data_IF_049744580229
#
_entry.id   IF_049744580229
#
_cell.length_a   1.000
_cell.length_b   1.000
_cell.length_c   1.000
_cell.angle_alpha   90.00
_cell.angle_beta   90.00
_cell.angle_gamma   90.00
#
_symmetry.space_group_name_H-M   'P 1'
#
loop_
_entity.id
_entity.type
_entity.pdbx_description
1 polymer ?
#
# COMPACT_ATOMS: atom_id res chain seq x y z
N UNK A 1 -2.12 -15.80 18.05
CA UNK A 1 -2.31 -15.03 16.83
C UNK A 1 -3.14 -14.17 17.18
N UNK A 2 -3.22 -13.11 17.42
CA UNK A 2 -4.07 -11.43 17.20
C UNK A 2 -3.71 -11.11 16.45
N UNK A 3 -5.71 -10.93 16.00
CA UNK A 3 -6.22 -10.02 14.91
C UNK A 3 -7.00 -9.25 15.00
N UNK A 4 -6.98 -7.56 15.16
CA UNK A 4 -8.05 -7.15 15.53
C UNK A 4 -8.45 -5.89 14.32
N UNK A 5 -9.96 -5.83 14.21
CA UNK A 5 -9.79 -4.37 13.90
C UNK A 5 -9.66 -3.71 14.76
N UNK A 6 -9.12 -2.35 13.94
CA UNK A 6 -9.33 -0.59 15.40
C UNK A 6 -9.85 0.13 14.04
N UNK A 7 -10.54 1.12 14.94
CA UNK A 7 -10.30 2.49 14.28
C UNK A 7 -9.40 3.12 13.62
N UNK A 8 -9.36 3.28 12.57
CA UNK A 8 -8.22 4.05 11.53
C UNK A 8 -8.11 5.25 12.42
N UNK A 9 -8.50 6.36 12.70
CA UNK A 9 -8.21 7.03 13.64
C UNK A 9 -7.62 6.81 14.78
N UNK A 10 -7.74 5.97 15.50
CA UNK A 10 -6.81 5.30 17.03
C UNK A 10 -5.20 5.09 16.40
N UNK A 11 -5.44 3.88 15.35
CA UNK A 11 -3.79 3.79 14.39
C UNK A 11 -3.30 4.85 14.80
N UNK A 12 -4.00 5.27 13.46
CA UNK A 12 -3.10 6.73 13.45
C UNK A 12 -2.70 8.00 14.95
N UNK A 13 -3.40 7.91 15.57
CA UNK A 13 -3.01 8.27 16.89
C UNK A 13 -1.84 7.54 17.83
N UNK A 14 -1.33 6.17 17.33
CA UNK A 14 -0.78 5.69 18.32
C UNK A 14 0.40 5.45 17.46
N UNK A 15 0.39 5.42 16.28
CA UNK A 15 1.65 5.36 15.18
C UNK A 15 2.19 6.70 14.34
N UNK A 16 3.13 7.50 14.93
CA UNK A 16 3.08 8.58 14.46
C UNK A 16 3.83 8.37 12.92
N UNK A 17 5.10 7.90 12.79
CA UNK A 17 5.39 7.70 11.41
C UNK A 17 4.58 7.18 10.69
N UNK A 18 3.78 6.35 10.84
CA UNK A 18 2.31 5.72 9.84
C UNK A 18 1.21 6.84 9.30
N UNK A 19 1.25 7.75 10.69
CA UNK A 19 0.49 9.06 10.52
C UNK A 19 1.18 10.43 9.24
N UNK A 20 2.68 10.38 9.95
CA UNK A 20 3.47 11.38 9.11
C UNK A 20 3.56 10.92 7.54
N UNK A 21 3.69 9.36 7.47
CA UNK A 21 3.85 9.52 5.88
C UNK A 21 2.54 9.42 5.36
N UNK A 22 1.63 9.25 5.60
CA UNK A 22 0.23 9.30 5.02
C UNK A 22 -0.49 10.52 4.66
N UNK A 23 0.20 12.03 5.77
CA UNK A 23 -0.34 12.98 6.17
C UNK A 23 0.41 13.94 4.32
N UNK A 24 2.03 13.11 4.68
CA UNK A 24 2.79 14.07 3.25
C UNK A 24 1.94 13.13 1.81
N UNK A 25 2.18 12.15 1.78
CA UNK A 25 1.47 10.90 0.96
C UNK A 25 0.20 11.46 0.42
N UNK A 26 -0.63 12.03 1.06
CA UNK A 26 -2.57 12.37 1.17
C UNK A 26 -2.23 13.54 0.40
N UNK A 27 -1.17 14.47 1.20
CA UNK A 27 -0.96 15.86 -0.01
C UNK A 27 -0.76 16.12 -1.12
N UNK A 28 0.60 15.05 -1.33
CA UNK A 28 0.88 15.23 -2.72
C UNK A 28 0.70 14.54 -3.72
N UNK A 29 -0.23 13.17 -3.54
CA UNK A 29 -0.63 12.45 -4.25
C UNK A 29 -2.24 12.59 -5.19
N UNK A 30 -2.77 13.74 -3.74
CA UNK A 30 -3.98 13.80 -4.37
C UNK A 30 -3.86 15.47 -4.19
N UNK A 31 -2.62 16.13 -4.21
CA UNK A 31 -2.86 17.93 -4.63
C UNK A 31 -3.17 18.22 -5.91
N UNK A 32 -4.63 19.15 -5.89
CA UNK A 32 -5.21 19.24 -6.75
C UNK A 32 -4.47 19.97 -8.65
N UNK A 33 -3.09 20.82 -8.03
CA UNK A 33 -2.64 20.82 -9.00
C UNK A 33 -1.63 19.84 -9.96
N UNK A 34 -1.34 18.25 -9.12
CA UNK A 34 -0.71 17.10 -9.91
C UNK A 34 -1.72 16.45 -10.34
N UNK A 35 -3.21 16.55 -10.39
CA UNK A 35 -4.08 15.56 -10.76
C UNK A 35 -5.49 16.18 -11.36
N UNK A 36 -5.08 17.71 -11.79
CA UNK A 36 -6.44 18.75 -12.32
C UNK A 36 -5.98 18.30 -14.03
N UNK A 37 -6.74 18.07 -14.80
CA UNK A 37 -7.20 17.83 -15.97
C UNK A 37 -7.70 19.76 -16.81
N UNK A 38 -7.16 20.36 -17.85
CA UNK A 38 -7.30 21.12 -17.88
C UNK A 38 -8.66 20.95 -19.81
N UNK A 39 -9.14 22.15 -19.89
CA UNK A 39 -9.95 22.70 -20.84
C UNK A 39 -8.77 22.10 -22.25
N UNK A 40 -9.57 21.40 -23.35
CA UNK A 40 -9.02 21.40 -24.50
C UNK A 40 -7.87 19.95 -24.44
N UNK A 41 -7.51 19.63 -23.35
CA UNK A 41 -6.66 18.00 -22.91
C UNK A 41 -7.72 16.89 -24.06
N UNK A 42 -7.10 15.98 -23.89
CA UNK A 42 -7.71 14.78 -24.77
C UNK A 42 -7.57 13.68 -23.35
N UNK A 43 -8.92 13.37 -23.13
CA UNK A 43 -9.01 11.98 -21.93
C UNK A 43 -9.73 10.89 -22.87
N UNK A 44 -9.95 9.87 -22.24
CA UNK A 44 -10.84 9.36 -22.53
C UNK A 44 -11.72 9.09 -20.67
N UNK A 45 -12.98 9.05 -21.21
CA UNK A 45 -13.49 8.79 -20.57
C UNK A 45 -14.30 7.94 -19.71
N UNK A 46 -14.63 6.99 -20.80
CA UNK A 46 -14.90 5.52 -20.71
C UNK A 46 -14.00 4.55 -21.22
N UNK A 47 -13.53 3.40 -20.88
CA UNK A 47 -12.46 2.50 -21.39
C UNK A 47 -13.23 2.17 -22.77
N UNK A 48 -14.41 1.74 -23.52
CA UNK A 48 -14.88 1.93 -24.80
C UNK A 48 -15.24 2.86 -25.10
N UNK A 49 -14.32 3.85 -24.91
CA UNK A 49 -14.79 5.05 -25.91
C UNK A 49 -14.33 4.83 -26.85
N UNK A 50 -14.48 5.24 -28.54
CA UNK A 50 -13.93 5.05 -29.80
C UNK A 50 -12.90 6.60 -30.18
N UNK A 51 -12.97 6.90 -29.01
CA UNK A 51 -12.03 8.22 -29.31
C UNK A 51 -11.64 9.14 -28.35
N UNK A 52 -10.75 9.64 -27.75
CA UNK A 52 -10.48 10.20 -26.53
C UNK A 52 -11.20 11.87 -26.45
N UNK A 53 -11.74 12.01 -25.68
CA UNK A 53 -12.96 13.80 -25.35
C UNK A 53 -12.18 14.79 -25.35
N UNK A 54 -12.11 15.83 -26.45
CA UNK A 54 -11.45 17.08 -25.82
C UNK A 54 -12.50 17.99 -24.71
N UNK A 55 -11.87 17.86 -23.41
CA UNK A 55 -12.26 18.67 -22.54
C UNK A 55 -13.05 19.79 -22.90
N UNK A 56 -14.50 20.32 -22.79
CA UNK A 56 -14.79 21.60 -22.34
C UNK A 56 -14.25 22.44 -20.83
N UNK A 57 -14.32 23.43 -20.79
CA UNK A 57 -14.00 24.28 -19.67
C UNK A 57 -14.73 23.80 -18.62
N UNK A 58 -16.21 23.49 -19.04
CA UNK A 58 -17.21 23.16 -17.79
C UNK A 58 -17.11 21.44 -17.58
N UNK A 59 -16.56 20.58 -18.63
CA UNK A 59 -16.14 19.07 -18.64
C UNK A 59 -15.25 19.35 -17.53
N UNK A 60 -14.03 19.75 -17.78
CA UNK A 60 -12.71 20.15 -17.20
C UNK A 60 -12.98 20.32 -15.91
N UNK A 61 -13.75 21.54 -15.08
CA UNK A 61 -14.36 21.67 -14.04
C UNK A 61 -15.05 20.84 -13.62
N UNK A 62 -15.73 20.34 -13.99
CA UNK A 62 -16.81 19.08 -13.50
C UNK A 62 -15.75 17.91 -12.74
N UNK A 63 -15.14 17.34 -13.43
CA UNK A 63 -14.31 16.43 -13.74
C UNK A 63 -13.33 16.51 -12.46
N UNK A 64 -12.94 18.01 -12.39
CA UNK A 64 -11.71 17.88 -11.22
C UNK A 64 -12.82 18.47 -9.83
N UNK A 65 -14.15 18.81 -9.91
CA UNK A 65 -14.98 18.77 -8.66
C UNK A 65 -15.47 17.78 -8.32
N UNK A 66 -15.58 16.66 -8.73
CA UNK A 66 -15.54 15.16 -8.56
C UNK A 66 -14.49 14.61 -7.64
N UNK A 67 -14.02 15.05 -8.39
CA UNK A 67 -11.92 14.28 -8.08
C UNK A 67 -11.93 15.03 -6.77
N UNK A 68 -12.12 15.68 -6.85
CA UNK A 68 -11.85 16.36 -4.83
C UNK A 68 -12.58 15.99 -4.42
N UNK A 69 -13.84 16.31 -4.70
CA UNK A 69 -15.03 15.83 -3.59
C UNK A 69 -14.69 13.95 -3.32
N UNK A 70 -14.44 13.13 -3.95
CA UNK A 70 -14.16 11.85 -3.93
C UNK A 70 -12.95 12.18 -2.94
N UNK A 71 -11.85 12.78 -2.82
CA UNK A 71 -10.75 12.30 -2.39
C UNK A 71 -10.99 13.09 -0.95
N UNK A 72 -11.97 14.35 -0.84
CA UNK A 72 -11.83 14.69 0.51
C UNK A 72 -12.99 13.74 1.52
N UNK A 73 -13.78 12.99 0.57
CA UNK A 73 -14.31 11.98 1.16
C UNK A 73 -13.30 10.81 1.98
N UNK A 74 -12.35 10.54 1.37
CA UNK A 74 -11.37 9.53 1.18
C UNK A 74 -10.54 9.70 2.10
N UNK A 75 -9.60 10.94 2.66
CA UNK A 75 -8.35 11.01 3.21
C UNK A 75 -8.87 10.92 4.45
N UNK A 76 -7.76 10.91 5.27
CA UNK A 76 -7.75 11.03 6.98
C UNK A 76 -7.75 12.75 7.32
N UNK A 77 -8.24 12.66 8.66
CA UNK A 77 -8.00 14.20 9.42
C UNK A 77 -6.35 13.77 10.07
N UNK A 78 -5.47 14.44 9.43
CA UNK A 78 -4.54 14.05 10.47
C UNK A 78 -3.83 15.85 10.14
N UNK A 79 -4.74 16.54 10.81
CA UNK A 79 -3.84 17.92 11.33
C UNK A 79 -2.94 18.06 12.12
N UNK A 80 -3.35 17.09 13.29
CA UNK A 80 -2.43 16.63 14.36
C UNK A 80 -1.34 15.94 14.36
N UNK A 81 -1.37 15.17 13.56
CA UNK A 81 0.02 14.06 13.02
C UNK A 81 1.26 15.42 12.55
N UNK A 82 2.26 14.70 13.69
CA UNK A 82 3.79 14.94 13.57
C UNK A 82 4.20 15.04 12.41
N UNK A 83 5.03 15.83 11.43
CA UNK A 83 5.71 16.27 10.74
C UNK A 83 6.87 15.94 10.53
N UNK A 84 7.29 14.21 10.69
CA UNK A 84 8.69 13.66 10.72
C UNK A 84 9.44 14.18 9.11
N UNK A 85 10.61 14.24 9.30
CA UNK A 85 11.37 14.45 8.10
C UNK A 85 11.90 13.22 7.62
N UNK A 86 11.45 12.96 6.72
CA UNK A 86 12.19 11.25 5.74
C UNK A 86 13.36 11.51 5.55
N UNK A 87 14.12 10.36 5.39
CA UNK A 87 15.62 10.21 5.71
C UNK A 87 16.14 9.44 4.87
N UNK A 88 14.48 9.26 4.01
CA UNK A 88 14.60 8.14 2.67
C UNK A 88 14.12 6.89 2.75
N UNK A 89 13.97 6.00 1.18
CA UNK A 89 13.31 5.05 1.63
C UNK A 89 14.20 3.74 1.01
N UNK A 90 14.38 2.60 1.64
CA UNK A 90 15.12 1.35 1.17
C UNK A 90 14.03 0.32 0.65
N UNK A 91 14.30 -0.04 -0.58
CA UNK A 91 13.58 -1.07 -0.93
C UNK A 91 14.01 -2.27 -0.99
N UNK A 92 13.74 -3.24 -0.71
CA UNK A 92 13.79 -4.27 -0.45
C UNK A 92 13.14 -5.53 -1.15
N UNK A 93 13.76 -6.57 -1.61
CA UNK A 93 13.40 -7.69 -2.47
C UNK A 93 13.66 -9.27 -1.73
N UNK A 94 13.04 -10.12 -1.97
CA UNK A 94 13.60 -11.34 -2.19
C UNK A 94 13.62 -11.82 -3.62
N UNK A 95 15.00 -12.65 -3.48
CA UNK A 95 15.36 -13.10 -4.80
C UNK A 95 14.13 -14.37 -5.12
N UNK A 96 13.38 -14.61 -5.43
CA UNK A 96 12.66 -15.73 -6.14
C UNK A 96 12.48 -15.69 -7.15
N UNK A 97 11.86 -17.14 -7.79
CA UNK A 97 12.09 -17.59 -9.28
C UNK A 97 10.77 -17.33 -9.76
N UNK A 98 9.19 -17.11 -8.94
CA UNK A 98 8.04 -16.83 -9.35
C UNK A 98 7.37 -16.35 -8.20
N UNK A 99 6.23 -15.84 -8.60
CA UNK A 99 4.91 -14.88 -7.60
C UNK A 99 4.39 -15.81 -6.59
N UNK A 100 4.28 -17.44 -6.55
CA UNK A 100 4.41 -18.37 -5.93
C UNK A 100 4.86 -18.49 -4.85
N UNK A 101 6.54 -19.00 -5.20
CA UNK A 101 7.49 -18.46 -4.25
C UNK A 101 7.59 -17.95 -3.74
N UNK A 102 7.55 -16.23 -4.15
CA UNK A 102 7.59 -15.42 -3.06
C UNK A 102 6.01 -15.17 -1.90
N UNK A 103 5.31 -15.13 -2.63
CA UNK A 103 4.16 -15.34 -1.93
C UNK A 103 3.88 -16.51 -0.52
N UNK A 104 4.87 -17.46 -0.59
CA UNK A 104 4.95 -18.54 0.40
C UNK A 104 6.00 -17.99 0.78
N UNK A 105 6.74 -17.32 1.15
CA UNK A 105 8.01 -16.97 1.67
C UNK A 105 8.59 -15.97 1.88
N UNK A 106 7.84 -14.86 1.62
CA UNK A 106 7.89 -13.62 2.13
C UNK A 106 7.37 -13.50 3.55
N UNK A 107 6.11 -14.12 4.43
CA UNK A 107 6.30 -14.31 5.61
C UNK A 107 7.91 -14.99 6.61
N UNK A 108 7.88 -15.73 5.89
CA UNK A 108 9.21 -16.34 6.72
C UNK A 108 10.48 -15.56 6.85
N UNK A 109 11.22 -14.83 5.69
CA UNK A 109 11.64 -13.94 5.61
C UNK A 109 11.25 -12.53 6.80
N UNK A 110 10.14 -12.32 6.30
CA UNK A 110 9.87 -10.72 7.15
C UNK A 110 9.72 -11.25 9.01
N UNK A 111 9.80 -12.36 9.43
CA UNK A 111 9.74 -13.09 10.53
C UNK A 111 11.39 -12.83 11.10
N UNK A 112 12.21 -12.91 9.88
CA UNK A 112 13.33 -12.97 10.55
C UNK A 112 13.96 -11.33 10.67
N UNK A 113 13.42 -10.79 9.72
CA UNK A 113 13.76 -9.22 9.81
C UNK A 113 12.81 -8.76 10.77
N UNK A 114 11.36 -8.81 11.54
CA UNK A 114 11.07 -8.75 12.51
C UNK A 114 11.43 -9.06 13.89
N UNK A 115 12.24 -10.26 14.36
CA UNK A 115 12.64 -10.75 15.63
C UNK A 115 13.97 -9.83 15.33
N UNK A 116 14.97 -9.84 14.58
CA UNK A 116 16.40 -9.24 14.25
C UNK A 116 15.66 -7.42 14.90
N UNK A 117 14.69 -6.59 14.48
CA UNK A 117 14.21 -5.32 14.66
C UNK A 117 13.45 -5.62 15.81
N UNK A 118 12.91 -6.64 16.61
CA UNK A 118 12.51 -6.69 17.91
C UNK A 118 10.94 -6.02 17.70
N UNK A 119 10.39 -6.44 16.54
CA UNK A 119 9.10 -5.85 16.01
C UNK A 119 8.37 -7.26 16.54
N UNK A 120 7.25 -6.53 17.61
CA UNK A 120 6.24 -7.45 17.99
C UNK A 120 4.85 -7.01 17.63
N UNK A 121 4.39 -6.14 17.08
CA UNK A 121 2.79 -5.00 17.11
C UNK A 121 3.04 -4.72 15.98
N UNK A 122 2.17 -4.90 15.25
CA UNK A 122 1.91 -3.75 13.99
C UNK A 122 0.35 -3.55 13.38
N UNK A 123 0.38 -1.99 12.96
CA UNK A 123 -0.82 -1.48 12.57
C UNK A 123 -0.73 -2.08 10.92
N UNK A 124 -1.53 -2.42 10.43
CA UNK A 124 -1.92 -2.13 8.99
C UNK A 124 -2.78 -1.17 8.90
N UNK A 125 -2.91 -0.76 7.15
CA UNK A 125 -3.84 0.31 7.05
C UNK A 125 -3.25 0.59 5.28
N UNK A 126 -4.65 1.37 5.01
CA UNK A 126 -4.34 1.88 3.21
C UNK A 126 -4.23 3.06 3.35
N UNK A 127 -3.48 3.39 2.18
CA UNK A 127 -2.98 4.52 1.90
C UNK A 127 -4.34 5.46 2.02
N UNK A 128 -5.50 5.71 1.96
CA UNK A 128 -6.43 6.28 2.31
C UNK A 128 -7.75 5.55 2.96
N UNK A 129 -9.00 6.10 3.28
CA UNK A 129 -10.37 5.42 3.66
C UNK A 129 -11.01 4.37 2.71
N UNK A 130 -10.26 3.28 2.22
CA UNK A 130 -10.90 2.66 1.30
C UNK A 130 -11.07 1.17 2.18
N UNK A 131 -11.83 -0.13 2.00
CA UNK A 131 -11.81 -1.32 2.28
C UNK A 131 -10.68 -1.87 1.55
N UNK A 132 -9.62 -2.68 2.49
CA UNK A 132 -8.76 -3.57 1.32
C UNK A 132 -9.57 -4.82 0.01
N UNK A 133 -10.79 -4.88 0.88
CA UNK A 133 -11.71 -5.57 -0.21
C UNK A 133 -12.25 -4.73 -1.35
N UNK A 134 -12.12 -3.72 -1.70
CA UNK A 134 -12.89 -2.85 -2.10
C UNK A 134 -13.04 -3.53 -3.31
N UNK A 135 -12.35 -3.75 -4.80
CA UNK A 135 -12.35 -4.49 -5.53
C UNK A 135 -12.91 -5.96 -5.51
N UNK A 136 -13.20 -6.79 -6.49
CA UNK A 136 -13.74 -7.92 -6.42
C UNK A 136 -12.50 -8.46 -7.82
N UNK A 137 -11.91 -9.56 -7.69
CA UNK A 137 -11.14 -10.26 -8.81
C UNK A 137 -11.38 -12.25 -8.72
N UNK A 138 -11.32 -12.13 -10.29
CA UNK A 138 -12.12 -13.53 -10.35
C UNK A 138 -10.90 -14.37 -10.23
N UNK A 139 -9.79 -13.68 -10.17
CA UNK A 139 -8.23 -14.73 -10.33
C UNK A 139 -7.97 -15.53 -9.19
N UNK A 140 -7.52 -16.88 -9.03
CA UNK A 140 -8.24 -17.80 -8.37
C UNK A 140 -7.08 -17.50 -6.97
N UNK A 141 -5.73 -17.39 -6.79
CA UNK A 141 -4.98 -16.44 -5.69
C UNK A 141 -5.69 -15.19 -5.10
N UNK A 142 -6.69 -14.60 -6.16
CA UNK A 142 -7.05 -13.40 -5.14
C UNK A 142 -8.13 -14.23 -4.24
N UNK A 143 -9.07 -14.91 -4.93
CA UNK A 143 -10.35 -15.23 -4.45
C UNK A 143 -10.17 -16.24 -2.93
N UNK A 144 -8.61 -16.74 -3.22
CA UNK A 144 -8.09 -17.39 -1.98
C UNK A 144 -7.56 -16.80 -0.82
N UNK A 145 -6.78 -15.51 -1.09
CA UNK A 145 -6.50 -14.55 -0.30
C UNK A 145 -7.84 -13.74 0.25
N UNK A 146 -8.95 -12.92 -0.19
CA UNK A 146 -9.78 -12.29 -0.35
C UNK A 146 -10.68 -13.06 1.19
N UNK A 147 -11.18 -14.62 0.52
CA UNK A 147 -11.65 -15.12 1.79
C UNK A 147 -11.18 -15.78 2.86
N UNK A 148 -9.60 -15.83 3.03
CA UNK A 148 -8.64 -15.69 3.80
C UNK A 148 -8.81 -14.43 4.66
N UNK A 149 -8.61 -13.47 3.93
CA UNK A 149 -8.82 -12.31 4.66
C UNK A 149 -9.85 -11.90 5.52
N UNK A 150 -11.45 -12.07 4.98
CA UNK A 150 -12.52 -12.37 5.43
C UNK A 150 -12.88 -12.98 6.46
N UNK A 151 -12.46 -14.24 6.57
CA UNK A 151 -12.45 -14.81 7.71
C UNK A 151 -11.34 -14.24 9.11
N UNK A 152 -10.57 -13.61 8.62
CA UNK A 152 -9.95 -12.78 9.64
C UNK A 152 -10.37 -11.01 9.87
N UNK A 153 -11.60 -11.31 9.52
CA UNK A 153 -12.60 -9.70 9.80
C UNK A 153 -12.31 -9.07 8.86
N UNK A 154 -11.47 -8.72 7.24
CA UNK A 154 -11.55 -8.11 6.82
C UNK A 154 -12.96 -7.78 5.81
N UNK A 155 -13.11 -6.32 5.81
CA UNK A 155 -14.49 -6.35 4.90
C UNK A 155 -14.53 -5.44 3.97
N UNK A 156 -15.51 -5.83 3.01
CA UNK A 156 -15.69 -4.56 1.77
C UNK A 156 -16.35 -3.56 2.25
N UNK A 157 -16.85 -2.73 3.06
CA UNK A 157 -17.41 -2.07 3.75
C UNK A 157 -16.65 -1.17 4.62
N UNK A 158 -15.87 -1.62 5.31
CA UNK A 158 -14.87 -1.19 6.40
C UNK A 158 -13.65 -0.57 5.84
N UNK A 159 -13.18 0.76 6.27
CA UNK A 159 -12.09 1.42 5.91
C UNK A 159 -11.21 1.69 7.16
N UNK A 160 -11.48 0.74 8.17
CA UNK A 160 -10.80 0.53 9.82
C UNK A 160 -9.51 0.04 9.11
N UNK A 161 -8.57 0.02 10.19
CA UNK A 161 -7.23 -1.04 9.86
C UNK A 161 -7.34 -1.70 10.58
N UNK A 162 -6.20 -3.02 10.93
CA UNK A 162 -5.84 -4.08 11.65
C UNK A 162 -5.16 -3.42 12.81
N UNK A 163 -4.92 -4.29 13.93
CA UNK A 163 -3.64 -4.49 14.88
C UNK A 163 -3.63 -5.64 15.00
N UNK A 164 -2.10 -6.39 15.05
CA UNK A 164 -1.68 -7.92 15.19
C UNK A 164 -0.48 -7.51 15.44
N UNK A 165 -0.60 -9.39 16.57
CA UNK A 165 1.14 -9.30 16.64
C UNK A 165 1.45 -9.94 15.42
N UNK A 166 3.22 -10.34 15.85
CA UNK A 166 3.91 -10.57 14.46
C UNK A 166 3.33 -12.13 13.64
N UNK A 167 2.72 -12.85 14.68
CA UNK A 167 2.02 -14.25 13.99
C UNK A 167 0.61 -13.89 13.32
N UNK A 168 0.42 -12.71 13.92
CA UNK A 168 -0.94 -12.17 12.78
C UNK A 168 -0.81 -11.29 11.64
N UNK A 169 0.63 -11.06 11.54
CA UNK A 169 0.83 -10.45 10.42
C UNK A 169 1.82 -11.09 9.62
N UNK A 170 2.00 -12.37 9.56
CA UNK A 170 2.98 -13.28 9.06
C UNK A 170 1.65 -14.31 8.39
N UNK A 171 0.61 -14.55 9.22
CA UNK A 171 -0.07 -15.21 8.48
C UNK A 171 -1.40 -14.55 7.44
N UNK A 172 -1.25 -12.46 7.62
CA UNK A 172 -1.68 -12.16 6.52
C UNK A 172 -1.31 -11.40 5.13
N UNK A 173 0.39 -11.60 5.73
CA UNK A 173 0.88 -10.96 4.60
C UNK A 173 1.11 -11.57 3.01
N UNK A 174 0.73 -13.13 2.99
CA UNK A 174 0.89 -13.67 1.66
C UNK A 174 -0.21 -13.01 0.95
N UNK A 175 -1.77 -13.19 1.30
CA UNK A 175 -3.15 -12.47 1.08
C UNK A 175 -2.85 -11.25 0.68
N UNK A 176 -2.46 -10.04 1.81
CA UNK A 176 -1.91 -8.85 1.39
C UNK A 176 -1.30 -8.66 -0.28
N UNK A 177 -0.35 -9.92 -0.51
CA UNK A 177 0.31 -9.22 -1.16
C UNK A 177 -0.24 -9.71 -2.81
N UNK A 178 -1.18 -10.69 -2.85
CA UNK A 178 -1.93 -11.16 -3.79
C UNK A 178 -3.26 -10.18 -4.24
N UNK A 179 -3.86 -9.09 -3.14
CA UNK A 179 -4.43 -8.31 -2.85
C UNK A 179 -3.85 -7.02 -3.56
N UNK A 180 -2.64 -6.72 -3.10
CA UNK A 180 -2.14 -5.19 -3.83
C UNK A 180 -1.17 -5.48 -4.97
N UNK A 181 -1.21 -6.63 -5.45
CA UNK A 181 -0.57 -7.21 -7.11
C UNK A 181 -1.70 -7.11 -8.15
N UNK A 182 -2.95 -8.19 -7.29
CA UNK A 182 -3.73 -8.19 -8.66
C UNK A 182 -4.70 -6.97 -8.63
N UNK A 183 -5.37 -6.12 -7.43
CA UNK A 183 -6.29 -5.34 -7.80
C UNK A 183 -5.75 -4.05 -7.85
N UNK A 184 -5.77 -3.51 -8.94
CA UNK A 184 -5.24 -2.11 -9.79
C UNK A 184 -5.63 -0.87 -8.91
N UNK A 185 -6.97 -1.30 -8.44
CA UNK A 185 -8.23 -0.22 -7.63
C UNK A 185 -7.84 -0.37 -6.19
N UNK A 186 -6.88 -1.46 -5.77
CA UNK A 186 -6.72 -1.31 -3.93
C UNK A 186 -6.00 -0.45 -3.75
N UNK A 187 -5.87 0.51 -2.59
CA UNK A 187 -5.29 0.92 -2.09
C UNK A 187 -4.27 0.47 -1.95
N UNK A 188 -2.69 1.68 -2.01
CA UNK A 188 -1.13 1.08 -1.56
C UNK A 188 -1.73 0.58 0.48
N UNK A 189 -0.94 -0.49 0.47
CA UNK A 189 -1.30 -0.91 2.05
C UNK A 189 0.49 -0.49 2.63
N UNK A 190 0.11 0.13 4.01
CA UNK A 190 1.36 0.18 4.70
C UNK A 190 0.93 -0.51 5.84
N UNK A 191 2.15 -0.76 6.52
CA UNK A 191 2.70 -1.23 7.59
C UNK A 191 3.37 -0.90 8.32
N UNK A 192 3.17 -0.52 9.81
CA UNK A 192 4.16 -0.19 10.94
C UNK A 192 4.02 -0.49 11.70
N UNK A 193 5.40 -1.00 12.58
CA UNK A 193 5.36 -1.68 14.33
C UNK A 193 5.27 -0.34 15.13
N UNK A 194 4.79 -0.98 15.97
CA UNK A 194 4.65 -0.22 17.35
C UNK A 194 6.15 0.36 18.02
N UNK A 195 6.15 1.42 17.82
CA UNK A 195 7.26 2.36 18.49
C UNK A 195 8.46 3.02 17.30
N UNK A 196 8.21 2.10 16.09
CA UNK A 196 9.39 2.15 14.94
C UNK A 196 9.44 3.50 14.26
N UNK A 197 10.17 4.04 13.59
CA UNK A 197 10.18 5.20 12.42
C UNK A 197 10.18 5.25 11.61
N UNK A 198 10.03 3.57 10.91
CA UNK A 198 9.66 3.04 9.72
C UNK A 198 8.03 2.92 9.31
N UNK A 199 7.88 3.24 8.33
CA UNK A 199 6.67 2.61 7.22
C UNK A 199 7.03 1.76 6.09
N UNK A 200 6.49 0.50 6.04
CA UNK A 200 6.70 -0.38 5.45
C UNK A 200 5.49 -0.34 3.87
N UNK A 201 5.96 -0.26 2.82
CA UNK A 201 4.81 -0.27 1.62
C UNK A 201 4.92 -1.30 0.88
N UNK A 202 3.81 -2.41 1.12
CA UNK A 202 4.02 -3.76 0.57
C UNK A 202 3.59 -3.63 -1.34
N UNK A 203 4.54 -3.85 -1.97
CA UNK A 203 4.50 -3.32 -3.62
C UNK A 203 3.89 -4.58 -4.43
N UNK A 204 2.77 -3.60 -5.71
CA UNK A 204 2.59 -4.60 -6.37
C UNK A 204 3.41 -5.41 -7.52
N UNK A 205 4.35 -4.39 -7.30
CA UNK A 205 6.18 -5.51 -7.70
C UNK A 205 6.60 -6.12 -7.00
N UNK A 206 6.38 -6.82 -5.89
CA UNK A 206 6.82 -8.13 -5.23
C UNK A 206 7.71 -7.57 -4.23
N UNK A 207 7.66 -5.81 -4.18
CA UNK A 207 9.07 -5.53 -3.34
C UNK A 207 8.64 -4.62 -2.26
N UNK A 208 9.42 -4.73 -1.30
CA UNK A 208 8.80 -3.91 0.36
C UNK A 208 9.30 -2.37 0.35
N UNK A 209 8.95 -1.30 -0.11
CA UNK A 209 9.24 0.21 0.61
C UNK A 209 9.43 0.41 2.08
N UNK A 210 10.49 0.87 2.81
CA UNK A 210 10.75 1.05 4.14
C UNK A 210 11.01 2.72 4.35
N UNK A 211 10.39 3.29 4.37
CA UNK A 211 10.14 4.93 4.73
C UNK A 211 10.53 5.04 5.94
N UNK A 212 11.94 5.46 6.12
CA UNK A 212 12.90 5.83 7.06
C UNK A 212 12.42 6.98 7.97
N UNK A 213 12.53 7.87 9.21
CA UNK A 213 12.15 8.73 9.62
C UNK A 213 13.40 9.02 10.60
N UNK A 214 14.76 7.89 10.67
CA UNK A 214 15.60 8.37 11.28
C UNK A 214 16.78 7.65 11.10
N UNK A 215 17.47 8.72 10.84
CA UNK A 215 19.05 7.91 10.02
C UNK A 215 19.80 6.38 10.75
N UNK A 216 19.65 6.25 12.05
CA UNK A 216 19.80 4.67 13.15
C UNK A 216 19.11 3.95 12.64
N UNK A 217 17.98 3.99 12.45
CA UNK A 217 17.28 2.90 12.39
C UNK A 217 16.77 2.62 10.64
N UNK A 218 17.57 3.70 9.50
CA UNK A 218 17.60 3.19 8.17
C UNK A 218 18.83 2.31 8.14
N UNK A 219 19.82 2.45 8.84
CA UNK A 219 21.72 2.21 9.06
C UNK A 219 21.04 0.77 9.43
N UNK A 220 20.21 0.80 11.05
CA UNK A 220 20.41 -1.04 10.69
C UNK A 220 19.17 -1.91 10.25
N UNK A 221 18.28 -1.03 9.84
CA UNK A 221 17.47 -1.80 8.39
C UNK A 221 18.02 -2.51 7.60
N UNK A 222 19.02 -1.76 6.74
CA UNK A 222 19.81 -2.35 6.15
C UNK A 222 20.84 -3.19 6.19
N UNK A 223 21.03 -3.71 7.22
CA UNK A 223 21.99 -4.63 7.91
C UNK A 223 21.09 -5.73 8.05
N UNK A 224 19.95 -5.44 8.75
CA UNK A 224 18.78 -6.65 9.17
C UNK A 224 18.42 -7.14 7.45
N UNK A 225 18.00 -6.24 6.98
CA UNK A 225 17.30 -6.61 5.21
C UNK A 225 18.25 -7.65 4.48
N UNK A 226 19.06 -7.68 4.89
CA UNK A 226 20.57 -8.72 4.71
C UNK A 226 20.39 -10.06 5.32
N UNK A 227 20.28 -9.86 6.92
CA UNK A 227 20.14 -11.29 7.58
C UNK A 227 19.02 -12.18 7.31
N UNK A 228 17.55 -11.00 6.76
CA UNK A 228 16.63 -11.43 6.40
C UNK A 228 16.39 -12.29 5.29
N UNK A 229 17.34 -12.12 4.62
CA UNK A 229 17.31 -12.62 2.71
C UNK A 229 16.94 -11.78 1.88
N UNK A 230 16.52 -10.60 2.07
CA UNK A 230 16.19 -9.14 1.55
C UNK A 230 17.89 -9.14 0.16
N UNK A 231 17.70 -8.81 -0.56
CA UNK A 231 18.17 -7.56 -1.45
C UNK A 231 17.60 -6.52 -1.70
N UNK A 232 18.53 -5.62 -1.69
CA UNK A 232 18.49 -3.84 -1.61
C UNK A 232 18.44 -3.43 -2.83
N UNK A 233 17.76 -2.36 -3.38
CA UNK A 233 17.95 -1.67 -4.73
C UNK A 233 18.74 -0.86 -4.39
N UNK A 234 20.17 -0.71 -4.68
CA UNK A 234 20.80 0.50 -5.25
C UNK A 234 21.45 1.55 -5.74
N UNK A 235 20.37 1.83 -6.10
CA UNK A 235 19.79 2.55 -7.22
C UNK A 235 18.59 3.13 -6.80
N UNK A 236 17.91 3.02 -6.12
CA UNK A 236 16.38 2.98 -5.41
C UNK A 236 15.16 3.22 -6.42
N UNK A 237 15.45 2.48 -7.94
CA UNK A 237 14.45 2.00 -8.29
C UNK A 237 13.54 0.69 -8.26
N UNK A 238 12.26 0.80 -8.00
CA UNK A 238 11.54 -0.25 -7.76
C UNK A 238 11.20 -1.15 -9.45
N UNK A 239 11.60 -2.40 -8.88
CA UNK A 239 11.14 -2.84 -10.86
C UNK A 239 10.49 -4.08 -10.62
N UNK A 240 9.48 -4.42 -11.65
CA UNK A 240 8.46 -5.36 -11.52
C UNK A 240 9.35 -6.54 -11.57
N UNK A 241 9.27 -7.79 -10.91
CA UNK A 241 10.01 -8.94 -10.52
C UNK A 241 9.87 -10.24 -11.28
N UNK A 242 8.69 -10.48 -12.27
CA UNK A 242 8.30 -11.21 -12.64
C UNK A 242 7.72 -11.63 -13.82
N UNK A 243 7.65 -10.35 -14.24
CA UNK A 243 7.00 -10.02 -15.87
C UNK A 243 8.35 -9.15 -16.51
N UNK A 244 8.16 -9.76 -18.11
CA UNK A 244 9.22 -9.41 -19.26
C UNK A 244 8.49 -7.88 -19.54
N UNK A 245 7.34 -8.18 -19.71
CA UNK A 245 6.31 -6.63 -20.23
C UNK A 245 5.56 -5.79 -19.36
N UNK A 246 6.19 -5.98 -17.98
CA UNK A 246 5.33 -4.78 -17.18
C UNK A 246 3.64 -5.14 -16.90
N UNK A 247 3.20 -6.58 -17.71
CA UNK A 247 2.13 -6.93 -17.33
C UNK A 247 2.02 -7.89 -15.99
N UNK A 248 0.87 -7.32 -15.16
CA UNK A 248 0.75 -8.72 -14.10
C UNK A 248 -0.03 -9.20 -13.93
N UNK A 249 0.25 -10.39 -13.98
CA UNK A 249 -0.71 -11.37 -13.97
C UNK A 249 -1.60 -11.41 -13.17
N UNK A 250 -3.64 -12.10 -13.50
CA UNK A 250 -4.06 -11.28 -12.67
C UNK A 250 -4.46 -9.87 -12.35
N UNK A 251 -3.57 -8.86 -12.66
CA UNK A 251 -4.03 -7.36 -12.24
C UNK A 251 -5.03 -6.91 -12.92
N UNK A 252 -6.60 -6.55 -12.62
CA UNK A 252 -7.89 -5.99 -13.02
C UNK A 252 -7.84 -4.70 -12.61
N UNK A 253 -8.26 -3.32 -13.47
CA UNK A 253 -9.14 -2.32 -13.14
C UNK A 253 -10.39 -2.36 -12.35
N UNK A 254 -10.28 -1.92 -11.23
CA UNK A 254 -11.86 -1.84 -11.18
C UNK A 254 -13.02 -0.75 -12.18
N UNK A 255 -13.64 -1.72 -12.72
CA UNK A 255 -14.18 -0.57 -13.53
C UNK A 255 -16.20 -0.76 -13.30
N UNK A 256 -16.13 -0.47 -11.92
CA UNK A 256 -17.61 -1.30 -11.37
C UNK A 256 -17.73 0.64 -10.58
#
# INVERSE_FOLDING_TARGET
MHIQQVNRADILGRYAALASYLKRWQADAYDPANVSVEAGEKVWLELDDAAATVLSEEQAANINAKSRAEFFALRDDLTSADDLTEMGTVIGYLPCADMDTFAARIAMHFETLAKDLEWQRFAVLTDVQRPFLDQKNDFDPVRKAEAHLADRGFSRSSSDGFECDLEGLLDLLPHLFWIVRSNAGAPKLQISAEGTNIVQILCHRANIHFCTYKVREKIWLKKTLASAGFEIEMDGVCRERFASDSGIEGRQLDLS
#
